data_IF_824255828051
#
_entry.id   IF_824255828051
#
_cell.length_a   1.000
_cell.length_b   1.000
_cell.length_c   1.000
_cell.angle_alpha   90.00
_cell.angle_beta   90.00
_cell.angle_gamma   90.00
#
_symmetry.space_group_name_H-M   'P 1'
#
loop_
_entity.id
_entity.type
_entity.pdbx_description
1 polymer ?
#
# COMPACT_ATOMS: atom_id res chain seq x y z
N UNK A 1 -12.54 3.54 -5.08
CA UNK A 1 -12.00 4.92 -4.11
C UNK A 1 -12.81 4.26 -3.23
N UNK A 2 -12.55 3.40 -2.69
CA UNK A 2 -13.98 3.08 -1.33
C UNK A 2 -13.12 3.63 -0.04
N UNK A 3 -14.17 3.88 0.93
CA UNK A 3 -13.89 3.93 2.29
C UNK A 3 -14.37 2.24 3.21
N UNK A 4 -13.67 2.63 4.45
CA UNK A 4 -14.28 1.27 4.93
C UNK A 4 -12.73 0.36 5.48
N UNK A 5 -13.20 -0.70 5.69
CA UNK A 5 -12.48 -1.93 6.24
C UNK A 5 -11.56 -2.57 4.88
N UNK A 6 -10.10 -3.00 5.20
CA UNK A 6 -9.17 -3.68 4.51
C UNK A 6 -9.45 -5.32 4.71
N UNK A 7 -10.33 -5.63 3.53
CA UNK A 7 -10.41 -6.91 3.84
C UNK A 7 -9.14 -8.19 2.61
N UNK A 8 -8.36 -8.12 4.02
CA UNK A 8 -7.13 -8.89 3.52
C UNK A 8 -7.33 -10.26 3.09
N UNK A 9 -8.79 -11.30 3.71
CA UNK A 9 -8.95 -12.59 3.23
C UNK A 9 -9.50 -12.48 1.46
N UNK A 10 -9.61 -11.32 1.29
CA UNK A 10 -9.90 -11.04 -0.73
C UNK A 10 -8.85 -11.31 -1.15
N UNK A 11 -7.66 -11.26 -0.94
CA UNK A 11 -6.39 -11.18 -1.20
C UNK A 11 -5.87 -12.39 -1.34
N UNK A 12 -6.45 -13.32 -0.62
CA UNK A 12 -5.47 -14.91 0.03
C UNK A 12 -4.76 -15.12 -1.36
N UNK A 13 -3.99 -15.78 -1.21
CA UNK A 13 -3.48 -16.20 -2.50
C UNK A 13 -2.62 -15.33 -3.70
N UNK A 14 -2.67 -14.41 -2.95
CA UNK A 14 -2.00 -12.73 -3.53
C UNK A 14 -0.98 -12.39 -2.91
N UNK A 15 0.32 -12.41 -3.19
CA UNK A 15 1.36 -11.30 -2.50
C UNK A 15 0.65 -9.50 -2.28
N UNK A 16 0.76 -9.34 -1.20
CA UNK A 16 0.23 -7.60 -1.12
C UNK A 16 1.06 -6.89 -0.27
N UNK A 17 1.71 -5.34 -0.91
CA UNK A 17 1.93 -4.44 0.20
C UNK A 17 0.27 -3.69 0.46
N UNK A 18 0.64 -3.82 1.83
CA UNK A 18 -0.51 -2.47 2.20
C UNK A 18 0.69 -1.20 2.98
N UNK A 19 0.14 -0.14 2.04
CA UNK A 19 1.27 0.62 2.26
C UNK A 19 -0.15 1.82 3.04
N UNK A 20 0.65 2.32 4.33
CA UNK A 20 -0.25 3.55 4.81
C UNK A 20 0.53 4.63 4.28
N UNK A 21 -0.69 5.94 4.17
CA UNK A 21 0.39 7.41 3.42
C UNK A 21 -1.19 8.48 3.91
N UNK A 22 -0.23 9.63 3.30
CA UNK A 22 -1.21 10.71 3.58
C UNK A 22 -0.83 12.02 2.36
N UNK A 23 -1.83 12.36 1.70
CA UNK A 23 -1.05 13.59 0.88
C UNK A 23 -0.37 14.71 1.46
N UNK A 24 -0.25 15.03 2.62
CA UNK A 24 0.45 15.64 3.45
C UNK A 24 1.57 15.47 3.42
N UNK A 25 2.12 14.17 3.33
CA UNK A 25 2.83 13.54 3.54
C UNK A 25 4.33 13.47 2.90
N UNK A 26 5.11 14.33 2.32
CA UNK A 26 5.92 14.04 1.33
C UNK A 26 6.87 12.87 1.10
N UNK A 27 7.70 12.02 2.07
CA UNK A 27 7.88 10.80 1.60
C UNK A 27 6.84 9.92 0.86
N UNK A 28 5.58 10.27 1.31
CA UNK A 28 4.56 9.89 1.16
C UNK A 28 4.43 9.54 -0.61
N UNK A 29 4.31 10.82 -0.68
CA UNK A 29 4.36 10.83 -2.41
C UNK A 29 5.50 10.70 -3.20
N UNK A 30 6.72 10.89 -2.84
CA UNK A 30 7.28 10.54 -3.60
C UNK A 30 7.67 8.99 -3.98
N UNK A 31 6.98 8.32 -3.13
CA UNK A 31 7.23 6.66 -3.08
C UNK A 31 6.06 6.68 -3.99
N UNK A 32 5.20 7.37 -4.31
CA UNK A 32 3.93 6.83 -5.27
C UNK A 32 4.07 6.26 -6.37
N UNK A 33 4.93 7.12 -7.54
CA UNK A 33 5.26 6.48 -8.15
C UNK A 33 6.43 5.48 -8.66
N UNK A 34 7.15 5.25 -7.64
CA UNK A 34 7.63 4.19 -7.23
C UNK A 34 7.14 2.89 -6.63
N UNK A 35 5.72 3.02 -6.06
CA UNK A 35 4.60 2.04 -5.87
C UNK A 35 4.14 1.59 -7.64
N UNK A 36 3.67 2.57 -7.91
CA UNK A 36 3.15 2.39 -9.30
C UNK A 36 3.67 1.68 -9.98
N UNK A 37 5.00 1.67 -10.61
CA UNK A 37 6.16 0.96 -11.14
C UNK A 37 5.82 -0.44 -10.97
N UNK A 38 6.14 -0.80 -9.71
CA UNK A 38 6.09 -1.79 -9.04
C UNK A 38 4.71 -2.67 -9.40
N UNK A 39 3.48 -1.99 -9.29
CA UNK A 39 2.48 -2.32 -8.98
C UNK A 39 2.03 -2.77 -10.73
N UNK A 40 2.49 -1.84 -11.70
CA UNK A 40 2.39 -1.90 -13.21
C UNK A 40 3.23 -3.25 -13.60
N UNK A 41 4.38 -3.45 -13.04
CA UNK A 41 5.22 -4.81 -12.87
C UNK A 41 4.90 -6.14 -12.78
N UNK A 42 4.71 -6.04 -11.62
CA UNK A 42 4.23 -7.37 -10.67
C UNK A 42 2.60 -7.75 -10.94
N UNK A 43 1.56 -6.89 -10.92
CA UNK A 43 0.33 -7.14 -10.67
C UNK A 43 -0.01 -8.20 -11.65
N UNK A 44 0.49 -8.92 -12.90
CA UNK A 44 0.12 -9.82 -13.24
C UNK A 44 1.09 -11.44 -12.83
N UNK A 45 2.10 -11.30 -11.89
CA UNK A 45 2.29 -12.11 -10.87
C UNK A 45 1.59 -12.22 -9.91
N UNK A 46 0.11 -12.16 -9.87
CA UNK A 46 -0.45 -12.32 -8.16
C UNK A 46 -0.19 -11.34 -7.49
N UNK A 47 0.53 -10.13 -7.48
CA UNK A 47 0.56 -9.29 -6.59
C UNK A 47 -0.05 -7.89 -6.39
N UNK A 48 -0.41 -7.67 -5.59
CA UNK A 48 -1.14 -6.32 -5.23
C UNK A 48 -0.83 -5.52 -4.24
N UNK A 49 -1.30 -4.18 -4.57
CA UNK A 49 -0.75 -2.76 -3.66
C UNK A 49 -2.41 -2.80 -3.21
N UNK A 50 -2.25 -2.35 -1.78
CA UNK A 50 -3.63 -1.81 -1.11
C UNK A 50 -2.87 -0.43 -0.38
N UNK A 51 -3.37 0.76 -1.18
CA UNK A 51 -2.63 1.75 -0.44
C UNK A 51 -4.00 2.61 0.72
N UNK A 52 -3.51 2.49 2.10
CA UNK A 52 -4.67 2.90 2.95
C UNK A 52 -4.24 4.35 3.45
N UNK A 53 -5.13 5.01 2.93
CA UNK A 53 -5.28 6.92 3.24
C UNK A 53 -5.70 6.83 4.66
N UNK A 54 -4.45 7.47 5.33
CA UNK A 54 -4.86 7.87 6.92
C UNK A 54 -5.53 8.93 6.84
N UNK A 55 -6.97 9.35 7.25
CA UNK A 55 -7.55 10.76 8.10
C UNK A 55 -7.71 11.82 6.87
N UNK A 56 -8.12 11.43 5.51
CA UNK A 56 -8.16 12.55 4.83
C UNK A 56 -9.57 11.92 3.96
N UNK A 57 -10.06 13.23 3.66
CA UNK A 57 -11.86 13.28 3.02
C UNK A 57 -11.06 12.40 1.64
N UNK A 58 -12.75 11.28 1.01
CA UNK A 58 -12.67 10.80 -0.50
C UNK A 58 -12.16 12.20 -1.50
N UNK A 59 -12.60 12.82 -1.58
CA UNK A 59 -12.58 14.10 -2.44
C UNK A 59 -10.90 14.38 -2.48
N UNK A 60 -10.47 14.86 -1.59
CA UNK A 60 -9.15 15.32 -1.79
C UNK A 60 -8.03 13.72 -2.28
N UNK A 61 -8.31 12.81 -1.36
CA UNK A 61 -7.61 11.30 -2.10
C UNK A 61 -7.93 10.97 -3.75
N UNK A 62 -9.33 11.56 -4.07
CA UNK A 62 -9.75 11.29 -5.16
C UNK A 62 -8.62 11.83 -6.26
N UNK A 63 -8.88 13.03 -5.70
CA UNK A 63 -8.32 14.31 -6.38
C UNK A 63 -6.31 13.74 -6.69
N UNK A 64 -5.95 13.14 -5.55
CA UNK A 64 -4.61 13.22 -5.57
C UNK A 64 -4.11 12.08 -6.90
N UNK A 65 -5.25 11.21 -6.87
CA UNK A 65 -4.75 9.64 -7.48
C UNK A 65 -5.04 9.87 -8.42
N UNK A 66 -6.22 11.17 -9.06
CA UNK A 66 -6.33 11.14 -10.66
C UNK A 66 -5.18 12.10 -11.16
N UNK A 67 -4.64 12.74 -10.18
CA UNK A 67 -3.62 13.75 -10.40
C UNK A 67 -2.09 13.18 -10.82
N UNK A 68 -1.91 11.91 -10.10
CA UNK A 68 -0.68 11.07 -10.03
C UNK A 68 -0.99 10.09 -11.29
N UNK A 69 -2.05 9.34 -11.63
CA UNK A 69 -1.84 8.62 -12.53
C UNK A 69 -2.41 6.81 -11.73
N UNK A 70 -2.67 7.15 -10.29
CA UNK A 70 -2.38 5.78 -9.69
C UNK A 70 -3.71 4.92 -9.52
N UNK A 71 -3.40 3.93 -10.48
CA UNK A 71 -4.00 2.67 -11.10
C UNK A 71 -4.29 1.83 -9.96
N UNK A 72 -3.12 1.22 -8.74
CA UNK A 72 -3.45 -0.05 -7.05
C UNK A 72 -5.00 0.88 -6.97
N UNK A 73 -5.27 -0.01 -6.14
CA UNK A 73 -6.62 0.22 -4.93
C UNK A 73 -5.95 1.23 -3.86
N UNK A 74 -6.70 2.11 -3.61
CA UNK A 74 -6.70 2.98 -2.72
C UNK A 74 -8.14 2.62 -1.77
N UNK A 75 -7.27 2.78 -0.46
CA UNK A 75 -8.71 2.26 0.47
C UNK A 75 -8.70 3.85 1.96
N UNK A 76 -9.71 3.97 2.02
CA UNK A 76 -10.09 5.28 3.00
C UNK A 76 -10.24 4.94 4.44
N UNK A 77 -8.86 5.09 5.03
CA UNK A 77 -9.35 5.54 6.60
C UNK A 77 -9.60 6.50 7.45
N UNK A 78 -10.58 7.32 7.53
CA UNK A 78 -10.98 8.57 7.36
C UNK A 78 -10.80 8.55 8.68
N UNK A 79 -11.03 7.98 9.90
CA UNK A 79 -11.27 8.14 11.47
C UNK A 79 -9.38 7.36 11.80
N UNK A 80 -8.82 6.91 10.87
CA UNK A 80 -7.97 6.06 11.86
C UNK A 80 -7.68 5.06 12.15
N UNK A 81 -9.15 4.29 12.01
CA UNK A 81 -9.22 3.07 12.58
C UNK A 81 -8.38 1.84 12.48
N UNK A 82 -8.14 1.76 10.84
CA UNK A 82 -7.18 0.80 10.84
C UNK A 82 -5.90 0.79 10.87
N UNK A 83 -5.53 1.95 10.94
CA UNK A 83 -3.95 2.82 11.22
C UNK A 83 -3.62 2.18 12.93
N UNK A 84 -4.76 2.54 13.75
CA UNK A 84 -4.71 2.52 15.09
C UNK A 84 -4.99 0.80 15.15
N UNK A 85 -5.69 0.37 14.82
CA UNK A 85 -5.97 -1.44 15.08
C UNK A 85 -4.74 -2.15 14.72
N UNK A 86 -4.22 -1.68 13.41
CA UNK A 86 -2.61 -2.38 13.37
C UNK A 86 -1.41 -1.76 14.02
N UNK A 87 -1.74 -0.97 14.95
CA UNK A 87 -0.81 -0.40 15.67
C UNK A 87 0.65 0.75 15.09
N UNK A 88 -0.10 0.94 14.17
CA UNK A 88 1.21 2.03 12.73
C UNK A 88 0.93 3.51 13.63
N UNK A 89 1.94 3.78 13.29
CA UNK A 89 2.72 5.23 14.78
C UNK A 89 3.33 6.54 13.63
N UNK A 90 3.65 5.35 12.08
CA UNK A 90 4.69 6.75 11.41
C UNK A 90 3.97 6.38 9.85
N UNK A 91 4.53 7.68 9.02
CA UNK A 91 3.72 7.27 7.64
C UNK A 91 4.99 7.81 6.91
N UNK A 92 5.28 6.90 5.53
CA UNK A 92 4.56 6.02 5.24
C UNK A 92 5.25 4.63 5.96
N UNK A 93 4.20 4.24 5.98
CA UNK A 93 4.44 2.61 6.52
C UNK A 93 3.81 1.10 5.35
N UNK A 94 5.18 0.54 5.11
CA UNK A 94 4.65 -0.46 4.24
C UNK A 94 4.79 -1.94 5.27
N UNK A 95 3.48 -2.66 4.68
CA UNK A 95 3.99 -4.02 5.44
C UNK A 95 3.34 -4.81 4.26
N UNK A 96 4.53 -6.05 3.58
CA UNK A 96 4.46 -6.80 2.82
C UNK A 96 3.65 -8.40 3.62
N UNK A 97 2.59 -8.53 2.79
CA UNK A 97 2.40 -9.73 3.32
C UNK A 97 2.24 -11.02 2.15
N UNK A 98 2.44 -11.96 2.41
CA UNK A 98 2.38 -13.36 1.49
C UNK A 98 1.12 -13.85 1.46
N UNK A 99 1.65 -14.96 0.23
CA UNK A 99 0.19 -15.54 -0.66
C UNK A 99 -0.97 -16.45 0.55
N UNK A 100 -0.20 -16.61 1.83
CA UNK A 100 -1.16 -17.23 2.71
C UNK A 100 -1.82 -16.02 3.37
N UNK A 101 -1.39 -14.84 3.53
CA UNK A 101 -2.02 -13.96 4.22
C UNK A 101 -0.78 -13.54 5.78
N UNK A 102 0.00 -14.12 5.80
CA UNK A 102 1.00 -13.64 6.80
C UNK A 102 1.84 -12.37 6.38
N UNK A 103 1.98 -11.35 7.61
CA UNK A 103 3.04 -10.39 7.31
C UNK A 103 4.71 -11.05 6.99
N UNK A 104 5.61 -10.71 6.46
CA UNK A 104 6.52 -11.06 6.46
C UNK A 104 7.93 -9.98 6.46
N UNK A 105 7.14 -8.80 6.13
CA UNK A 105 7.99 -7.46 6.51
C UNK A 105 7.55 -6.37 6.39
N UNK A 106 7.76 -5.49 7.62
CA UNK A 106 7.53 -4.10 7.76
C UNK A 106 8.30 -3.35 7.56
N UNK A 107 8.24 -1.59 7.35
CA UNK A 107 8.98 -0.73 6.54
C UNK A 107 8.56 0.46 6.87
N UNK A 108 8.95 1.17 7.29
CA UNK A 108 8.73 2.65 8.14
C UNK A 108 9.70 3.57 7.54
N UNK A 109 8.73 4.57 6.74
CA UNK A 109 9.51 5.60 6.05
C UNK A 109 9.34 4.72 3.88
N UNK A 110 9.83 6.17 3.63
CA UNK A 110 9.80 5.85 2.09
C UNK A 110 10.75 4.75 2.00
N UNK A 111 10.69 3.99 0.88
CA UNK A 111 11.24 2.61 0.31
C UNK A 111 11.64 3.63 -1.23
N UNK A 112 13.17 2.99 -1.84
CA UNK A 112 13.58 3.35 -3.01
C UNK A 112 12.83 2.03 -4.01
N UNK A 113 13.31 2.37 -4.96
CA UNK A 113 12.27 1.86 -6.26
C UNK A 113 13.43 0.26 -6.28
N UNK A 114 14.67 0.29 -6.11
CA UNK A 114 15.16 -1.02 -5.39
C UNK A 114 14.82 -1.91 -4.22
N UNK A 115 14.75 -1.34 -3.49
CA UNK A 115 14.31 -1.94 -2.20
C UNK A 115 12.52 -2.50 -2.47
N UNK A 116 11.59 -1.77 -3.10
CA UNK A 116 10.54 -1.92 -3.52
C UNK A 116 10.34 -3.11 -3.98
N UNK A 117 11.43 -3.41 -5.33
CA UNK A 117 11.02 -4.44 -6.39
C UNK A 117 11.74 -5.72 -5.85
N UNK A 118 13.05 -5.29 -5.08
CA UNK A 118 13.26 -6.34 -4.30
C UNK A 118 13.01 -7.03 -3.40
N UNK A 119 11.91 -6.68 -2.48
CA UNK A 119 10.99 -7.16 -1.72
C UNK A 119 9.95 -8.31 -1.82
N UNK A 120 9.05 -7.46 -3.00
CA UNK A 120 8.07 -7.95 -4.04
C UNK A 120 8.54 -9.25 -5.00
N UNK A 121 9.96 -9.02 -5.13
CA UNK A 121 10.72 -10.55 -5.89
C UNK A 121 10.66 -11.68 -4.99
N UNK A 122 11.13 -10.84 -3.51
CA UNK A 122 11.19 -11.87 -2.41
C UNK A 122 9.76 -12.53 -1.75
N UNK A 123 8.94 -11.76 -1.78
CA UNK A 123 7.63 -12.20 -1.66
C UNK A 123 7.04 -12.95 -2.54
N UNK A 124 7.19 -12.42 -3.75
CA UNK A 124 6.45 -13.55 -4.66
C UNK A 124 7.06 -15.28 -5.14
N UNK A 125 8.46 -14.88 -4.91
CA UNK A 125 9.44 -16.28 -4.69
C UNK A 125 8.98 -17.46 -3.88
N UNK A 126 7.84 -17.08 -2.70
CA UNK A 126 6.93 -17.71 -2.62
C UNK A 126 7.59 -19.01 -1.25
N UNK A 127 8.45 -18.32 -0.66
CA UNK A 127 8.96 -19.07 0.52
C UNK A 127 8.14 -18.24 1.79
#
# INVERSE_FOLDING_TARGET
LEGGDIELKKFRGKAVLVNFWGTFCTPCKEEMPVMQKAYDRFKGDGFEIIAVNVRESKGAVKRFVERHGLTFPVALDQSAEVYRSWEMYYLPTSIFINREGRPERMYVGGMSERQVDMWIEDLLSGS
#
